data_IF_912922485187
#
_entry.id   IF_912922485187
#
_cell.length_a   1.000
_cell.length_b   1.000
_cell.length_c   1.000
_cell.angle_alpha   90.00
_cell.angle_beta   90.00
_cell.angle_gamma   90.00
#
_symmetry.space_group_name_H-M   'P 1'
#
loop_
_entity.id
_entity.type
_entity.pdbx_description
1 polymer ?
#
# COMPACT_ATOMS: atom_id res chain seq x y z
N UNK A 1 10.87 -11.18 -6.07
CA UNK A 1 12.60 -11.00 -6.53
C UNK A 1 12.59 -9.58 -6.73
N UNK A 2 13.66 -8.69 -6.83
CA UNK A 2 13.96 -7.33 -6.98
C UNK A 2 15.22 -7.45 -8.69
N UNK A 3 14.43 -6.30 -9.65
CA UNK A 3 15.58 -6.37 -10.48
C UNK A 3 15.60 -5.41 -10.92
N UNK A 4 17.18 -5.40 -10.45
CA UNK A 4 18.27 -4.04 -10.28
C UNK A 4 18.42 -3.43 -11.89
N UNK A 5 18.22 -2.57 -12.40
CA UNK A 5 18.40 -1.61 -13.25
C UNK A 5 20.11 -1.18 -12.87
N UNK A 6 21.31 -1.42 -13.61
CA UNK A 6 22.66 -0.82 -13.01
C UNK A 6 23.27 -0.18 -13.99
N UNK A 7 22.76 -0.30 -15.55
CA UNK A 7 23.10 0.21 -16.85
C UNK A 7 22.51 -0.27 -17.64
N UNK A 8 22.60 0.40 -18.95
CA UNK A 8 21.95 0.31 -20.00
C UNK A 8 21.49 -1.05 -20.67
N UNK A 9 22.66 -1.80 -20.15
CA UNK A 9 22.28 -3.09 -20.77
C UNK A 9 21.17 -3.68 -19.50
N UNK A 10 21.27 -3.56 -18.87
CA UNK A 10 19.99 -4.25 -17.74
C UNK A 10 18.46 -3.40 -18.24
N UNK A 11 18.65 -2.15 -18.65
CA UNK A 11 17.66 -1.50 -19.16
C UNK A 11 16.98 -2.42 -20.50
N UNK A 12 17.57 -2.63 -20.76
CA UNK A 12 17.26 -3.60 -22.61
C UNK A 12 16.90 -5.13 -21.95
N UNK A 13 17.26 -5.40 -20.80
CA UNK A 13 16.54 -6.72 -20.50
C UNK A 13 15.20 -6.86 -19.28
N UNK A 14 14.74 -7.82 -19.34
CA UNK A 14 13.28 -7.64 -18.16
C UNK A 14 13.74 -8.84 -17.34
N UNK A 15 13.54 -8.85 -15.75
CA UNK A 15 13.40 -9.76 -15.46
C UNK A 15 12.35 -10.32 -14.77
N UNK A 16 12.37 -11.90 -15.47
CA UNK A 16 10.68 -12.27 -14.88
C UNK A 16 10.63 -12.42 -13.73
N UNK A 17 9.58 -12.27 -13.16
CA UNK A 17 8.76 -12.24 -11.67
C UNK A 17 9.56 -11.55 -10.84
N UNK A 18 9.76 -10.01 -10.99
CA UNK A 18 9.82 -8.84 -10.20
C UNK A 18 8.61 -8.12 -9.97
N UNK A 19 8.75 -8.10 -8.73
CA UNK A 19 7.60 -7.36 -7.84
C UNK A 19 8.13 -5.60 -7.86
N UNK A 20 9.42 -5.79 -8.01
CA UNK A 20 10.36 -4.55 -7.82
C UNK A 20 10.99 -4.25 -8.76
N UNK A 21 11.16 -3.23 -9.30
CA UNK A 21 12.32 -2.72 -10.14
C UNK A 21 13.48 -1.66 -9.51
N UNK A 22 14.22 -1.92 -9.05
CA UNK A 22 15.35 -0.70 -8.52
C UNK A 22 16.14 -0.24 -10.04
N UNK A 23 16.32 1.14 -9.78
CA UNK A 23 16.90 1.80 -10.67
C UNK A 23 18.08 2.56 -10.25
N UNK A 24 19.52 1.98 -10.55
CA UNK A 24 20.58 2.79 -9.69
C UNK A 24 21.52 3.18 -10.94
N UNK A 25 20.76 4.76 -11.14
CA UNK A 25 21.58 5.61 -11.86
C UNK A 25 22.79 5.67 -11.92
N UNK A 26 23.62 6.19 -10.67
CA UNK A 26 24.71 6.13 -10.30
C UNK A 26 25.65 4.77 -10.47
N UNK A 27 25.23 3.67 -10.85
CA UNK A 27 25.63 2.88 -10.28
C UNK A 27 25.35 1.78 -9.27
N UNK A 28 25.90 0.97 -9.31
CA UNK A 28 26.27 -0.38 -8.40
C UNK A 28 27.63 -0.91 -7.71
N UNK A 29 28.12 -0.63 -6.53
CA UNK A 29 29.30 -1.34 -6.07
C UNK A 29 29.73 -2.75 -5.81
N UNK A 30 28.86 -3.49 -5.93
CA UNK A 30 28.75 -4.85 -6.49
C UNK A 30 28.18 -5.43 -7.57
N UNK A 31 27.98 -4.60 -8.54
CA UNK A 31 27.72 -5.02 -10.05
C UNK A 31 27.86 -4.36 -11.18
N UNK A 32 28.38 -3.19 -10.78
CA UNK A 32 28.55 -2.22 -11.97
C UNK A 32 30.56 -2.39 -12.38
N UNK A 33 30.73 -2.66 -13.12
CA UNK A 33 32.45 -1.87 -13.18
C UNK A 33 32.71 -0.62 -13.11
N UNK A 34 34.01 -0.37 -11.93
CA UNK A 34 34.12 0.56 -11.58
C UNK A 34 34.58 2.13 -12.11
N UNK A 35 34.96 1.63 -13.64
CA UNK A 35 34.82 2.83 -14.68
C UNK A 35 33.57 3.31 -15.06
N UNK A 36 32.20 2.63 -14.22
CA UNK A 36 30.96 2.72 -14.88
C UNK A 36 30.07 3.37 -13.86
N UNK A 37 30.68 3.76 -12.95
CA UNK A 37 30.16 4.27 -11.45
C UNK A 37 30.35 5.82 -11.95
N UNK A 38 29.34 6.75 -11.35
CA UNK A 38 29.13 7.71 -11.33
C UNK A 38 29.22 9.12 -10.51
N UNK A 39 30.60 9.22 -10.58
CA UNK A 39 31.13 9.81 -9.18
C UNK A 39 31.98 11.45 -9.21
N UNK A 40 32.62 11.26 -10.30
CA UNK A 40 33.55 12.64 -10.77
C UNK A 40 32.84 13.55 -11.58
N UNK A 41 32.87 14.75 -11.55
CA UNK A 41 32.52 15.91 -12.58
C UNK A 41 32.01 15.36 -13.60
N UNK A 42 33.44 15.11 -14.57
CA UNK A 42 33.22 14.62 -16.08
C UNK A 42 32.43 13.47 -16.04
N UNK A 43 32.17 12.63 -14.99
CA UNK A 43 30.73 11.37 -14.97
C UNK A 43 29.64 12.04 -15.05
N UNK A 44 29.33 13.00 -14.41
CA UNK A 44 28.21 13.82 -14.10
C UNK A 44 27.97 14.69 -15.78
N UNK A 45 28.84 15.14 -16.37
CA UNK A 45 28.94 16.08 -17.68
C UNK A 45 28.38 15.08 -18.73
N UNK A 46 29.12 13.69 -18.78
CA UNK A 46 29.01 12.42 -19.47
C UNK A 46 27.80 12.10 -19.21
N UNK A 47 27.26 11.87 -18.14
CA UNK A 47 25.70 11.11 -17.94
C UNK A 47 25.21 10.35 -19.04
N UNK A 48 24.69 11.39 -19.65
CA UNK A 48 23.41 11.33 -20.87
C UNK A 48 24.14 10.45 -22.20
N UNK A 49 25.61 10.40 -22.10
CA UNK A 49 26.16 9.77 -23.51
C UNK A 49 26.58 8.76 -23.14
N UNK A 50 27.06 8.51 -21.68
CA UNK A 50 27.67 7.08 -21.35
C UNK A 50 26.42 6.09 -20.30
N UNK A 51 25.20 6.92 -20.70
CA UNK A 51 23.55 6.28 -19.67
C UNK A 51 22.89 6.56 -20.51
N UNK A 52 22.61 6.37 -21.99
CA UNK A 52 21.57 7.28 -22.84
C UNK A 52 20.20 6.58 -22.50
N UNK A 53 20.18 5.07 -22.54
CA UNK A 53 19.10 4.22 -22.14
C UNK A 53 18.04 4.39 -20.85
N UNK A 54 19.40 4.48 -19.82
CA UNK A 54 18.76 4.86 -18.20
C UNK A 54 18.44 5.86 -18.39
N UNK A 55 18.82 7.56 -18.94
CA UNK A 55 17.93 8.69 -18.97
C UNK A 55 16.73 8.69 -19.85
N UNK A 56 16.86 8.43 -20.54
CA UNK A 56 15.26 7.84 -21.82
C UNK A 56 14.82 7.48 -21.05
N UNK A 57 14.85 6.27 -20.48
CA UNK A 57 14.09 5.73 -19.22
C UNK A 57 13.24 6.26 -18.13
N UNK A 58 13.98 6.63 -18.01
CA UNK A 58 13.75 7.95 -16.49
C UNK A 58 13.00 8.87 -16.69
N UNK A 59 13.45 9.69 -18.15
CA UNK A 59 12.69 10.48 -18.20
C UNK A 59 10.80 10.17 -19.11
N UNK A 60 11.01 8.89 -19.34
CA UNK A 60 9.59 8.80 -20.02
C UNK A 60 9.08 7.87 -18.27
N UNK A 61 9.36 7.76 -17.27
CA UNK A 61 9.05 7.54 -16.15
C UNK A 61 8.64 8.74 -15.41
N UNK A 62 9.25 9.81 -15.72
CA UNK A 62 8.91 11.08 -15.23
C UNK A 62 7.42 11.74 -15.72
N UNK A 63 7.79 11.24 -17.03
CA UNK A 63 6.56 11.44 -18.00
C UNK A 63 5.52 10.93 -17.73
N UNK A 64 5.26 9.98 -17.16
CA UNK A 64 4.48 8.64 -17.34
C UNK A 64 3.76 8.59 -15.40
N UNK A 65 4.74 9.08 -14.76
CA UNK A 65 4.56 8.51 -13.07
C UNK A 65 4.51 8.97 -12.00
N UNK A 66 3.80 10.35 -10.98
CA UNK A 66 4.37 10.92 -10.06
C UNK A 66 5.37 10.02 -9.29
N UNK A 67 6.73 10.71 -9.13
CA UNK A 67 7.54 10.78 -8.22
C UNK A 67 7.48 11.07 -6.77
N UNK A 68 8.09 10.39 -6.23
CA UNK A 68 8.12 11.04 -4.69
C UNK A 68 9.87 10.84 -4.27
N UNK A 69 10.15 11.58 -3.95
CA UNK A 69 11.73 12.33 -3.77
C UNK A 69 11.96 12.59 -2.25
N UNK A 70 12.74 11.40 -1.60
CA UNK A 70 12.85 11.77 -0.53
C UNK A 70 14.02 12.02 0.05
N UNK A 71 15.24 12.33 0.77
CA UNK A 71 16.87 12.20 1.31
C UNK A 71 17.67 12.82 -0.06
N UNK A 72 16.56 13.29 -1.17
CA UNK A 72 17.19 14.08 -2.42
C UNK A 72 17.48 15.00 -2.65
N UNK A 73 18.94 15.42 -2.64
CA UNK A 73 18.55 16.68 -3.04
C UNK A 73 18.68 17.33 -4.61
N UNK A 74 17.60 18.09 -4.67
CA UNK A 74 17.75 18.37 -6.21
C UNK A 74 18.78 19.21 -6.98
N UNK A 75 20.23 18.86 -6.09
CA UNK A 75 21.24 19.37 -6.75
C UNK A 75 21.97 18.59 -7.54
N UNK A 76 21.44 17.41 -7.40
CA UNK A 76 21.89 16.58 -8.51
C UNK A 76 21.75 16.13 -10.26
N UNK A 77 22.43 16.97 -10.76
CA UNK A 77 22.36 17.57 -12.06
C UNK A 77 21.69 16.73 -13.26
N UNK A 78 21.87 15.44 -12.65
CA UNK A 78 21.61 14.06 -13.95
C UNK A 78 19.99 14.16 -13.96
N UNK A 79 19.64 14.13 -12.41
CA UNK A 79 17.57 14.17 -12.67
C UNK A 79 17.12 15.51 -12.80
N UNK A 80 18.16 16.32 -12.33
CA UNK A 80 17.40 17.97 -12.75
C UNK A 80 17.24 18.41 -14.34
N UNK A 81 18.38 17.77 -15.05
CA UNK A 81 18.64 17.89 -16.33
C UNK A 81 17.61 17.28 -17.32
N UNK A 82 16.99 15.67 -16.73
CA UNK A 82 16.21 14.98 -17.04
C UNK A 82 14.74 15.12 -16.93
N UNK A 83 14.44 15.98 -15.79
CA UNK A 83 13.55 16.51 -15.59
C UNK A 83 13.11 17.57 -16.01
N UNK A 84 13.82 18.76 -16.45
CA UNK A 84 13.57 19.82 -17.34
C UNK A 84 13.70 19.04 -19.61
N UNK A 85 14.14 18.22 -19.50
CA UNK A 85 13.87 17.31 -20.93
C UNK A 85 12.37 16.53 -20.56
N UNK A 86 12.32 15.91 -19.81
CA UNK A 86 10.77 15.43 -19.44
C UNK A 86 9.70 16.58 -19.22
N UNK A 87 10.08 17.98 -18.55
CA UNK A 87 9.04 19.27 -18.71
C UNK A 87 8.91 19.54 -20.54
N UNK A 88 9.94 19.84 -21.10
CA UNK A 88 10.04 20.36 -22.48
C UNK A 88 9.38 19.64 -23.59
N UNK A 89 9.43 18.21 -22.87
CA UNK A 89 8.70 17.04 -23.92
C UNK A 89 6.74 16.79 -23.54
N UNK A 90 6.79 17.33 -22.62
CA UNK A 90 5.28 17.59 -22.34
C UNK A 90 4.65 19.22 -22.05
N UNK A 91 4.91 19.72 -22.47
CA UNK A 91 4.81 21.52 -22.88
C UNK A 91 4.33 22.22 -22.02
N UNK A 92 2.88 21.71 -21.52
CA UNK A 92 2.25 22.81 -20.91
C UNK A 92 1.66 21.50 -19.33
N UNK A 93 1.99 20.20 -19.45
CA UNK A 93 0.98 19.77 -18.77
C UNK A 93 2.32 18.50 -17.80
N UNK A 94 2.65 18.63 -17.08
CA UNK A 94 3.47 18.14 -16.53
C UNK A 94 2.97 16.55 -15.29
N UNK A 95 3.18 15.93 -14.96
CA UNK A 95 3.24 15.44 -13.71
C UNK A 95 2.92 15.63 -13.02
N UNK A 96 2.53 16.26 -11.84
CA UNK A 96 2.74 16.49 -10.45
C UNK A 96 4.12 15.34 -9.90
N UNK A 97 4.87 15.77 -9.39
CA UNK A 97 5.77 15.11 -8.67
C UNK A 97 5.81 15.90 -6.87
N UNK A 98 6.56 14.90 -6.50
CA UNK A 98 6.42 15.45 -4.25
C UNK A 98 8.07 15.38 -4.26
N UNK A 99 8.37 15.90 -3.36
CA UNK A 99 9.38 15.89 -2.71
C UNK A 99 9.17 16.44 -1.45
N UNK A 100 9.74 15.23 -0.65
CA UNK A 100 9.85 15.63 1.70
C UNK A 100 11.30 15.73 1.71
N UNK A 101 11.63 17.33 2.57
CA UNK A 101 12.69 17.51 2.74
C UNK A 101 12.37 17.85 4.30
N UNK A 102 13.49 18.53 4.94
CA UNK A 102 13.71 19.57 6.51
C UNK A 102 13.59 20.13 6.11
N UNK A 103 12.83 21.00 7.41
CA UNK A 103 13.22 22.49 7.61
C UNK A 103 14.72 22.61 7.72
N UNK A 104 15.48 23.75 7.30
CA UNK A 104 16.71 23.80 7.76
C UNK A 104 16.75 24.48 9.27
N UNK A 105 17.62 24.52 9.78
CA UNK A 105 18.39 24.28 11.26
C UNK A 105 20.33 25.11 11.37
N UNK A 106 19.85 26.31 11.71
CA UNK A 106 21.13 26.25 12.34
C UNK A 106 21.10 27.11 13.67
N UNK A 107 22.32 27.36 14.31
CA UNK A 107 22.17 27.92 15.78
C UNK A 107 22.44 29.70 15.67
N UNK A 108 22.94 30.09 14.66
CA UNK A 108 22.71 30.90 14.38
C UNK A 108 21.40 31.96 13.74
N UNK A 109 20.77 32.72 14.49
CA UNK A 109 19.71 33.57 13.87
C UNK A 109 20.01 33.64 12.35
N UNK A 110 20.94 34.85 12.11
CA UNK A 110 21.41 35.31 10.66
C UNK A 110 21.30 34.05 9.65
N UNK A 111 22.20 33.25 9.46
CA UNK A 111 22.30 32.26 8.73
C UNK A 111 21.17 31.44 8.44
N UNK A 112 20.23 31.25 10.00
CA UNK A 112 19.09 30.47 9.97
C UNK A 112 17.80 31.23 8.86
N UNK A 113 17.96 32.76 8.69
CA UNK A 113 17.35 33.37 8.11
C UNK A 113 17.25 33.18 6.75
N UNK A 114 18.85 33.30 6.35
CA UNK A 114 19.02 33.47 4.72
C UNK A 114 19.20 31.76 4.48
N UNK A 115 19.43 30.64 4.98
CA UNK A 115 18.50 29.21 4.65
C UNK A 115 17.52 29.02 4.62
N UNK A 116 16.18 29.51 5.34
CA UNK A 116 15.05 29.82 5.16
C UNK A 116 14.82 30.43 3.79
N UNK A 117 15.55 31.25 3.60
CA UNK A 117 15.05 32.34 2.21
C UNK A 117 15.53 31.24 1.09
N UNK A 118 16.41 31.13 1.30
CA UNK A 118 17.19 29.76 0.15
C UNK A 118 16.15 28.54 -0.49
N UNK A 119 15.57 28.04 0.92
CA UNK A 119 14.85 27.02 0.86
C UNK A 119 13.48 27.36 -0.04
N UNK A 120 12.91 28.55 0.45
CA UNK A 120 11.73 28.91 -0.25
C UNK A 120 12.00 29.26 -1.04
N UNK A 121 13.05 30.12 -2.02
CA UNK A 121 13.38 30.10 -3.05
C UNK A 121 13.45 28.81 -3.91
N UNK A 122 14.38 28.27 -3.66
CA UNK A 122 14.37 26.78 -4.13
C UNK A 122 12.55 25.67 -4.35
N UNK A 123 12.04 25.74 -3.58
CA UNK A 123 10.90 25.70 -3.44
C UNK A 123 10.07 26.03 -4.57
N UNK A 124 10.08 27.20 -4.76
CA UNK A 124 9.60 28.00 -5.70
C UNK A 124 9.78 27.77 -6.96
N UNK A 125 11.21 27.22 -7.60
CA UNK A 125 12.00 26.54 -8.70
C UNK A 125 11.14 25.53 -8.66
N UNK A 126 11.27 24.60 -7.63
CA UNK A 126 10.43 22.91 -7.78
C UNK A 126 9.03 23.30 -8.64
N UNK A 127 8.06 23.95 -7.98
CA UNK A 127 7.31 24.33 -8.39
C UNK A 127 6.72 24.85 -9.76
N UNK A 128 7.55 25.30 -10.21
CA UNK A 128 7.82 25.49 -11.80
C UNK A 128 8.14 23.66 -12.76
N UNK A 129 8.80 23.64 -11.98
CA UNK A 129 9.27 22.19 -12.54
C UNK A 129 8.30 20.92 -12.27
N UNK A 130 7.01 21.24 -12.00
CA UNK A 130 5.90 20.13 -11.52
C UNK A 130 6.39 19.87 -9.99
N UNK A 131 6.91 19.92 -9.46
CA UNK A 131 7.14 19.01 -8.14
C UNK A 131 6.87 20.30 -6.60
N UNK A 132 5.90 19.60 -6.10
CA UNK A 132 5.51 20.00 -4.90
C UNK A 132 6.39 19.50 -3.59
N UNK A 133 6.49 20.65 -2.56
CA UNK A 133 7.40 20.72 -1.51
C UNK A 133 6.96 19.97 -0.49
N UNK A 134 6.68 19.29 0.27
CA UNK A 134 6.72 18.76 1.72
C UNK A 134 8.07 19.58 2.47
N UNK A 135 7.76 20.55 3.65
CA UNK A 135 8.71 20.36 4.52
C UNK A 135 8.94 19.80 6.13
N UNK A 136 9.09 19.07 6.52
CA UNK A 136 8.89 18.71 8.06
C UNK A 136 10.23 19.02 8.77
N UNK A 137 9.60 18.64 10.29
CA UNK A 137 10.97 18.88 11.18
C UNK A 137 11.90 18.08 11.64
N UNK A 138 11.26 16.63 11.85
CA UNK A 138 11.84 16.03 11.93
C UNK A 138 11.78 14.69 11.04
N UNK A 139 12.59 13.06 11.35
CA UNK A 139 12.89 12.28 10.45
C UNK A 139 11.39 11.33 11.27
N UNK A 140 10.68 11.53 12.86
CA UNK A 140 9.72 10.70 13.16
C UNK A 140 8.50 11.11 12.27
N UNK A 141 8.74 12.93 11.59
CA UNK A 141 7.38 13.06 10.66
C UNK A 141 7.50 12.08 9.30
N UNK A 142 8.59 12.37 9.08
CA UNK A 142 8.67 11.50 7.38
C UNK A 142 7.82 9.63 7.21
N UNK A 143 8.43 9.01 8.92
CA UNK A 143 7.89 8.17 9.19
C UNK A 143 6.77 7.54 8.86
N UNK A 144 5.75 8.63 9.59
CA UNK A 144 4.50 8.55 9.91
C UNK A 144 3.77 9.24 8.67
N UNK A 145 3.94 9.81 7.85
CA UNK A 145 4.15 10.36 6.05
C UNK A 145 4.13 8.97 5.24
N UNK A 146 5.65 8.21 5.06
CA UNK A 146 5.70 7.22 4.66
C UNK A 146 4.40 6.24 5.14
N UNK A 147 4.32 5.82 6.58
CA UNK A 147 3.57 4.82 6.70
C UNK A 147 1.84 5.26 6.07
N UNK A 148 1.44 6.28 6.36
CA UNK A 148 0.10 6.70 6.00
C UNK A 148 0.23 6.32 4.11
N UNK A 149 1.31 6.66 3.48
CA UNK A 149 0.84 6.54 2.24
C UNK A 149 1.37 5.21 1.99
N UNK A 150 1.92 4.26 2.59
CA UNK A 150 2.01 2.68 1.95
C UNK A 150 0.43 2.34 2.82
N UNK A 151 -0.29 2.37 3.96
CA UNK A 151 -1.60 2.12 3.73
C UNK A 151 -2.40 2.73 3.00
N UNK A 152 -2.22 4.19 2.39
CA UNK A 152 -3.29 4.41 1.03
C UNK A 152 -3.18 4.08 0.06
N UNK A 153 -1.94 3.62 -0.28
CA UNK A 153 -1.46 2.91 -1.03
C UNK A 153 -2.27 1.89 -2.12
N UNK A 154 -2.78 1.38 -0.94
CA UNK A 154 -3.63 -0.17 -1.19
C UNK A 154 -4.80 -0.18 -1.75
N UNK A 155 -5.43 1.12 -1.50
CA UNK A 155 -6.85 1.67 -2.41
C UNK A 155 -7.97 0.88 -1.37
N UNK A 156 -8.99 1.15 -1.83
CA UNK A 156 -10.49 0.64 -0.93
C UNK A 156 -10.63 -0.43 -0.86
N UNK A 157 -9.36 -1.03 -0.71
CA UNK A 157 -9.38 -2.89 -0.55
C UNK A 157 -9.57 -3.80 0.68
N UNK A 158 -10.61 -4.47 1.04
CA UNK A 158 -11.19 -5.38 1.36
C UNK A 158 -10.91 -6.60 1.58
N UNK A 159 -10.32 -7.08 2.41
CA UNK A 159 -10.27 -8.72 2.40
C UNK A 159 -11.79 -9.17 4.09
N UNK A 160 -12.33 -10.32 3.52
CA UNK A 160 -13.29 -10.87 4.74
C UNK A 160 -12.63 -12.31 5.04
N UNK A 161 -12.69 -12.42 6.53
CA UNK A 161 -12.39 -13.81 7.40
C UNK A 161 -13.78 -13.67 8.25
N UNK A 162 -13.23 -15.43 8.34
CA UNK A 162 -14.65 -15.64 9.35
C UNK A 162 -14.79 -17.59 8.69
N UNK A 163 -15.85 -18.07 9.88
CA UNK A 163 -16.12 -19.43 10.02
C UNK A 163 -16.62 -19.98 8.74
N UNK A 164 -16.70 -21.53 8.64
CA UNK A 164 -16.76 -22.20 7.60
C UNK A 164 -18.90 -22.53 7.78
N UNK A 165 -18.91 -21.49 8.43
CA UNK A 165 -20.40 -21.69 8.01
C UNK A 165 -21.11 -20.90 6.53
N UNK A 166 -21.75 -22.14 6.10
CA UNK A 166 -22.13 -22.15 4.60
C UNK A 166 -23.28 -21.57 4.16
N UNK A 167 -24.03 -20.74 4.93
CA UNK A 167 -25.52 -19.63 5.30
C UNK A 167 -25.31 -18.18 5.94
N UNK A 168 -24.44 -17.69 6.05
CA UNK A 168 -24.54 -16.46 6.82
C UNK A 168 -25.41 -15.49 5.83
N UNK A 169 -26.50 -15.15 6.69
CA UNK A 169 -27.19 -14.10 5.31
C UNK A 169 -26.51 -12.63 6.12
N UNK A 170 -26.02 -12.06 7.17
CA UNK A 170 -25.31 -10.64 6.66
C UNK A 170 -24.20 -10.82 6.12
N UNK A 171 -23.03 -11.88 6.22
CA UNK A 171 -22.04 -12.18 5.04
C UNK A 171 -22.81 -11.71 3.77
N UNK A 172 -23.96 -12.19 2.84
CA UNK A 172 -24.66 -12.40 1.86
C UNK A 172 -24.97 -10.57 1.72
N UNK A 173 -25.50 -10.14 2.54
CA UNK A 173 -25.95 -8.71 2.64
C UNK A 173 -24.93 -7.81 2.21
N UNK A 174 -23.86 -8.24 3.39
CA UNK A 174 -22.26 -7.24 3.22
C UNK A 174 -21.56 -7.44 1.63
N UNK A 175 -21.66 -8.26 1.25
CA UNK A 175 -21.27 -8.64 -0.31
C UNK A 175 -21.63 -8.00 -1.20
N UNK A 176 -23.59 -8.07 -0.98
CA UNK A 176 -24.26 -7.02 -1.92
C UNK A 176 -23.74 -5.06 -1.49
N UNK A 177 -23.66 -5.02 -0.37
CA UNK A 177 -23.35 -3.52 -0.12
C UNK A 177 -22.24 -2.74 -0.35
N UNK A 178 -21.07 -4.02 -0.36
CA UNK A 178 -19.54 -3.44 -1.07
C UNK A 178 -19.84 -3.67 -2.48
N UNK A 179 -20.64 -4.28 -2.79
CA UNK A 179 -20.61 -4.24 -4.62
C UNK A 179 -21.48 -3.14 -5.09
N UNK A 180 -22.24 -2.33 -4.08
CA UNK A 180 -22.94 -1.10 -4.92
C UNK A 180 -21.82 -0.04 -4.26
N UNK A 181 -20.50 0.07 -3.48
CA UNK A 181 -19.85 0.66 -3.64
C UNK A 181 -18.53 0.39 -4.72
N UNK A 182 -18.49 1.30 -5.96
CA UNK A 182 -17.97 0.91 -6.63
C UNK A 182 -16.27 1.22 -6.90
N UNK A 183 -15.81 1.88 -6.00
CA UNK A 183 -14.84 2.17 -5.99
C UNK A 183 -13.95 1.03 -4.92
N UNK A 184 -14.65 0.01 -4.23
CA UNK A 184 -14.35 -1.09 -3.62
C UNK A 184 -13.67 -2.39 -4.37
N UNK A 185 -12.58 -2.38 -3.57
CA UNK A 185 -12.23 -3.56 -4.62
C UNK A 185 -12.11 -5.08 -3.47
N UNK A 186 -12.91 -6.18 -3.58
CA UNK A 186 -13.13 -7.18 -2.74
C UNK A 186 -11.90 -8.19 -3.32
N UNK A 187 -10.82 -8.63 -2.00
CA UNK A 187 -9.84 -9.25 -2.08
C UNK A 187 -10.69 -10.60 -1.74
N UNK A 188 -10.18 -12.14 -2.19
CA UNK A 188 -10.75 -13.14 -2.04
C UNK A 188 -9.62 -14.36 -1.60
N UNK A 189 -9.27 -15.00 -0.83
CA UNK A 189 -8.35 -15.58 -0.30
C UNK A 189 -8.83 -17.00 -0.65
N UNK A 190 -10.25 -17.03 -1.59
CA UNK A 190 -10.60 -18.52 -1.83
C UNK A 190 -11.23 -19.03 -0.60
N UNK A 191 -11.66 -18.59 0.56
CA UNK A 191 -11.64 -19.76 1.74
C UNK A 191 -13.44 -19.79 1.37
N UNK A 192 -13.20 -20.81 2.45
CA UNK A 192 -14.99 -21.60 2.47
C UNK A 192 -15.59 -20.70 3.60
N UNK A 193 -17.13 -20.93 3.46
CA UNK A 193 -17.88 -20.31 4.48
C UNK A 193 -18.20 -18.77 4.40
N UNK A 194 -17.85 -17.43 5.12
CA UNK A 194 -18.16 -16.63 5.48
C UNK A 194 -17.48 -15.86 4.13
N UNK A 195 -16.09 -15.89 3.95
CA UNK A 195 -15.39 -15.28 2.69
C UNK A 195 -16.24 -16.16 1.47
N UNK A 196 -16.55 -16.73 1.07
CA UNK A 196 -17.12 -17.43 0.05
C UNK A 196 -18.60 -16.66 -0.43
N UNK A 197 -19.36 -16.71 1.16
CA UNK A 197 -20.78 -16.18 0.88
C UNK A 197 -20.62 -14.54 0.21
N UNK A 198 -19.68 -13.80 1.05
CA UNK A 198 -19.36 -12.38 0.95
C UNK A 198 -19.23 -12.26 -0.99
N UNK A 199 -17.67 -13.13 -1.10
CA UNK A 199 -17.26 -13.14 -3.31
C UNK A 199 -18.43 -13.92 -3.93
N UNK A 200 -19.31 -14.51 -3.38
CA UNK A 200 -20.07 -14.92 -4.40
C UNK A 200 -21.27 -14.01 -4.48
N UNK A 201 -22.04 -13.06 -3.23
CA UNK A 201 -22.73 -12.11 -3.22
C UNK A 201 -22.15 -11.06 -3.97
N UNK A 202 -20.80 -10.74 -3.85
CA UNK A 202 -20.40 -9.70 -4.41
C UNK A 202 -20.68 -9.70 -5.67
N UNK A 203 -19.99 -10.78 -6.35
CA UNK A 203 -19.71 -11.16 -7.66
C UNK A 203 -21.31 -10.89 -8.58
N UNK A 204 -22.46 -11.69 -7.74
CA UNK A 204 -23.81 -12.05 -8.16
C UNK A 204 -23.84 -10.70 -8.66
N UNK A 205 -23.78 -9.55 -7.81
CA UNK A 205 -24.67 -8.05 -7.12
C UNK A 205 -24.31 -7.44 -8.44
N UNK A 206 -22.32 -7.38 -8.55
CA UNK A 206 -21.74 -6.15 -9.43
C UNK A 206 -22.27 -7.35 -11.30
N UNK A 207 -22.72 -8.66 -11.33
CA UNK A 207 -23.10 -8.97 -12.71
C UNK A 207 -24.80 -7.72 -12.78
N UNK A 208 -25.10 -8.54 -11.89
CA UNK A 208 -26.48 -7.59 -11.86
C UNK A 208 -26.75 -6.17 -11.96
N UNK A 209 -25.55 -5.51 -11.52
CA UNK A 209 -25.15 -4.11 -11.60
C UNK A 209 -24.45 -3.64 -13.18
N UNK A 210 -24.19 -4.79 -13.98
CA UNK A 210 -23.22 -4.78 -15.19
C UNK A 210 -21.64 -3.57 -15.14
N UNK A 211 -21.23 -4.18 -13.58
CA UNK A 211 -20.30 -3.29 -13.38
C UNK A 211 -18.91 -4.39 -13.58
N UNK A 212 -17.93 -3.61 -14.12
CA UNK A 212 -16.75 -4.90 -15.12
C UNK A 212 -16.42 -5.19 -12.74
N UNK A 213 -15.66 -6.48 -13.17
CA UNK A 213 -15.42 -7.27 -12.41
C UNK A 213 -14.20 -7.15 -12.02
N UNK A 214 -13.13 -6.85 -13.30
CA UNK A 214 -11.93 -7.63 -12.82
C UNK A 214 -11.18 -6.00 -12.31
N UNK A 215 -11.85 -5.46 -12.34
CA UNK A 215 -11.01 -4.34 -11.73
C UNK A 215 -11.30 -3.81 -9.82
N UNK A 216 -12.33 -5.08 -9.73
CA UNK A 216 -12.99 -4.71 -7.74
C UNK A 216 -12.85 -6.54 -7.39
N UNK A 217 -12.57 -7.50 -7.97
CA UNK A 217 -12.45 -8.84 -7.65
C UNK A 217 -10.64 -9.10 -7.83
N UNK A 218 -10.24 -9.24 -6.81
CA UNK A 218 -8.73 -10.10 -6.62
C UNK A 218 -8.34 -10.81 -6.21
N UNK A 219 -8.16 -12.13 -6.54
CA UNK A 219 -8.24 -13.49 -6.52
C UNK A 219 -6.44 -13.71 -5.95
N UNK A 220 -6.60 -14.26 -4.41
CA UNK A 220 -4.74 -14.78 -4.15
C UNK A 220 -4.88 -16.47 -3.72
N UNK A 221 -3.79 -16.81 -4.75
CA UNK A 221 -4.14 -18.46 -4.48
C UNK A 221 -4.03 -18.96 -2.77
N UNK A 222 -4.88 -19.56 -2.74
CA UNK A 222 -5.40 -20.34 -1.64
C UNK A 222 -4.85 -22.18 -1.62
N UNK A 223 -3.52 -22.03 -0.37
CA UNK A 223 -3.06 -23.58 -0.81
C UNK A 223 -4.77 -24.41 -0.21
N UNK A 224 -5.45 -24.58 0.69
CA UNK A 224 -6.35 -24.59 1.32
C UNK A 224 -7.71 -24.99 0.34
N UNK A 225 -7.56 -24.40 -0.89
CA UNK A 225 -8.44 -24.68 -1.95
C UNK A 225 -8.07 -25.78 -2.59
N UNK A 226 -6.82 -26.24 -2.98
CA UNK A 226 -6.25 -27.44 -3.07
C UNK A 226 -6.08 -28.41 -1.98
N UNK A 227 -5.96 -28.61 -1.13
CA UNK A 227 -6.66 -29.50 0.06
C UNK A 227 -6.75 -28.61 1.10
N UNK A 228 -7.95 -29.17 2.22
CA UNK A 228 -8.22 -28.89 3.27
C UNK A 228 -7.42 -29.10 4.47
N UNK A 229 -6.97 -30.33 4.24
CA UNK A 229 -5.94 -30.78 5.25
C UNK A 229 -4.94 -30.12 5.56
N UNK A 230 -4.45 -29.18 4.62
CA UNK A 230 -3.18 -28.12 5.30
C UNK A 230 -3.50 -27.33 6.36
N UNK A 231 -5.09 -27.16 6.55
CA UNK A 231 -5.31 -25.32 7.59
C UNK A 231 -5.22 -26.78 9.11
N UNK A 232 -4.82 -27.68 9.31
CA UNK A 232 -4.94 -27.92 10.23
C UNK A 232 -3.50 -28.62 10.39
N UNK A 233 -2.39 -28.58 9.80
CA UNK A 233 -0.87 -28.86 9.99
C UNK A 233 -0.31 -27.81 10.16
N UNK A 234 -0.07 -27.72 11.72
CA UNK A 234 0.65 -26.85 12.32
C UNK A 234 2.17 -26.39 11.79
N UNK A 235 3.04 -27.52 11.05
CA UNK A 235 4.31 -27.56 10.72
C UNK A 235 4.49 -26.71 9.17
N UNK A 236 3.03 -26.93 8.71
CA UNK A 236 2.94 -25.75 7.60
C UNK A 236 2.45 -24.42 7.40
N UNK A 237 2.21 -24.22 9.21
CA UNK A 237 1.70 -22.52 9.34
C UNK A 237 2.41 -21.53 9.25
N UNK A 238 3.80 -21.91 9.04
CA UNK A 238 4.83 -20.61 8.83
C UNK A 238 5.05 -20.06 6.87
N UNK A 239 5.12 -21.68 6.16
CA UNK A 239 4.83 -21.28 4.86
C UNK A 239 2.72 -20.61 4.76
N UNK A 240 2.13 -21.09 5.12
CA UNK A 240 0.56 -20.67 4.94
C UNK A 240 0.76 -18.92 5.12
N UNK A 241 1.72 -18.89 6.46
CA UNK A 241 1.30 -17.10 6.83
C UNK A 241 2.13 -16.78 5.73
N UNK A 242 3.28 -16.90 5.00
CA UNK A 242 3.78 -16.30 3.94
C UNK A 242 2.80 -16.31 2.45
N UNK A 243 2.88 -17.53 2.46
CA UNK A 243 1.90 -17.10 1.36
C UNK A 243 0.39 -16.09 1.57
N UNK A 244 -0.29 -15.88 2.77
CA UNK A 244 -0.95 -15.04 3.08
C UNK A 244 -0.79 -13.67 3.15
N UNK A 245 0.79 -13.47 2.85
CA UNK A 245 1.55 -11.88 3.38
C UNK A 245 1.39 -11.10 1.94
N UNK A 246 1.07 -11.57 0.98
CA UNK A 246 0.68 -10.83 -0.68
C UNK A 246 -0.63 -10.57 -0.42
N UNK A 247 -1.24 -11.50 0.24
CA UNK A 247 -2.84 -11.29 0.25
C UNK A 247 -2.94 -9.51 1.15
N UNK A 248 -2.39 -10.21 2.15
CA UNK A 248 -2.21 -9.22 3.41
C UNK A 248 -2.20 -7.63 2.99
N UNK A 249 -0.44 -7.44 2.23
CA UNK A 249 0.26 -7.03 1.65
C UNK A 249 -0.97 -5.39 0.83
N UNK A 250 -1.90 -6.58 0.24
CA UNK A 250 -2.67 -6.03 -0.83
C UNK A 250 -4.16 -5.00 0.09
N UNK A 251 -4.33 -5.89 1.22
CA UNK A 251 -5.61 -5.31 1.79
C UNK A 251 -5.34 -4.42 3.04
N UNK A 252 -6.22 -3.26 2.49
CA UNK A 252 -6.21 -1.62 3.84
C UNK A 252 -7.30 -2.41 4.92
N UNK A 253 -8.59 -3.11 4.67
CA UNK A 253 -9.42 -2.89 5.42
C UNK A 253 -9.42 -5.15 5.77
N UNK A 254 -9.66 -5.67 6.93
CA UNK A 254 -9.86 -7.10 7.16
C UNK A 254 -11.22 -6.65 8.00
N UNK A 255 -12.30 -7.47 7.43
CA UNK A 255 -13.71 -7.71 8.11
C UNK A 255 -13.66 -9.27 8.47
N UNK A 256 -13.22 -8.98 10.21
CA UNK A 256 -13.07 -10.07 10.89
C UNK A 256 -14.49 -10.96 11.51
N UNK A 257 -15.08 -11.70 10.75
CA UNK A 257 -15.86 -12.73 11.78
C UNK A 257 -14.99 -13.73 12.47
N UNK A 258 -16.29 -14.19 13.29
CA UNK A 258 -16.06 -15.41 14.42
C UNK A 258 -15.49 -16.36 13.69
N UNK A 259 -14.84 -17.27 13.93
CA UNK A 259 -13.67 -18.41 13.14
C UNK A 259 -12.79 -18.93 13.70
N UNK A 260 -12.09 -20.15 13.30
CA UNK A 260 -10.78 -20.98 14.38
C UNK A 260 -9.41 -20.49 14.13
N UNK A 261 -8.76 -21.68 13.93
CA UNK A 261 -7.11 -21.53 13.65
C UNK A 261 -6.97 -20.66 12.38
N UNK A 262 -7.43 -20.82 11.14
CA UNK A 262 -7.14 -19.79 10.04
C UNK A 262 -7.40 -18.83 9.77
N UNK A 263 -8.60 -18.46 10.38
CA UNK A 263 -9.22 -16.77 10.59
C UNK A 263 -8.52 -16.39 11.51
N UNK A 264 -8.05 -17.13 12.83
CA UNK A 264 -6.57 -16.31 13.90
C UNK A 264 -5.44 -16.03 13.29
N UNK A 265 -5.11 -16.74 12.54
CA UNK A 265 -3.89 -16.72 11.13
C UNK A 265 -3.62 -15.55 10.16
N UNK A 266 -5.10 -15.52 10.18
CA UNK A 266 -4.92 -14.19 8.81
C UNK A 266 -5.49 -12.92 9.53
N UNK A 267 -6.06 -13.00 11.33
CA UNK A 267 -5.95 -11.25 11.75
C UNK A 267 -4.64 -11.03 12.15
N UNK A 268 -3.55 -12.19 12.54
CA UNK A 268 -2.52 -11.95 12.91
C UNK A 268 -1.16 -11.34 11.58
N UNK A 269 -1.60 -12.06 10.46
CA UNK A 269 -0.83 -11.79 9.16
C UNK A 269 -1.18 -10.36 9.02
N UNK A 270 -2.34 -10.01 9.49
CA UNK A 270 -2.68 -8.51 8.85
C UNK A 270 -2.73 -7.28 9.55
N UNK A 271 -2.64 -8.02 11.29
CA UNK A 271 -2.06 -7.04 12.19
C UNK A 271 -0.33 -6.76 11.98
N UNK A 272 0.61 -7.59 11.71
CA UNK A 272 1.83 -8.04 11.49
C UNK A 272 2.15 -6.78 9.92
N UNK A 273 0.89 -6.47 9.07
CA UNK A 273 0.99 -5.78 7.35
C UNK A 273 0.12 -4.63 7.99
N UNK A 274 -0.06 -4.16 9.44
CA UNK A 274 -0.66 -2.81 9.54
C UNK A 274 -2.22 -2.75 8.99
N UNK A 275 -3.24 -3.96 8.65
CA UNK A 275 -4.08 -4.02 8.20
C UNK A 275 -5.24 -3.23 9.22
N UNK A 276 -6.35 -2.29 9.05
CA UNK A 276 -7.21 -1.97 9.64
C UNK A 276 -8.38 -3.18 9.81
N UNK A 277 -8.68 -3.52 11.25
CA UNK A 277 -9.24 -4.78 11.47
C UNK A 277 -10.64 -4.35 11.62
N UNK A 278 -11.92 -4.91 11.45
CA UNK A 278 -12.84 -4.57 11.60
C UNK A 278 -13.87 -5.99 12.25
N UNK A 279 -13.51 -6.07 13.63
CA UNK A 279 -14.61 -7.23 14.02
C UNK A 279 -15.62 -6.89 13.70
N UNK A 280 -16.56 -8.45 13.20
CA UNK A 280 -18.14 -8.56 13.29
C UNK A 280 -18.62 -9.32 14.07
N UNK A 281 -19.41 -8.74 15.21
CA UNK A 281 -19.80 -9.71 16.61
C UNK A 281 -21.57 -9.83 16.20
N UNK A 282 -22.09 -11.19 15.64
CA UNK A 282 -24.02 -11.20 15.62
C UNK A 282 -24.34 -11.86 16.48
N UNK A 283 -23.79 -12.59 17.74
CA UNK A 283 -24.80 -12.53 18.35
C UNK A 283 -23.76 -12.91 19.66
N UNK A 284 -23.80 -13.14 21.26
CA UNK A 284 -23.11 -13.26 22.48
C UNK A 284 -22.04 -14.38 22.25
N UNK A 285 -22.37 -15.29 21.14
CA UNK A 285 -20.89 -16.59 20.78
C UNK A 285 -20.43 -16.09 20.20
N UNK A 286 -20.19 -15.03 19.56
CA UNK A 286 -19.38 -14.73 18.51
C UNK A 286 -18.68 -14.01 19.98
N UNK A 287 -18.92 -13.41 21.03
CA UNK A 287 -18.34 -12.58 21.76
C UNK A 287 -17.49 -13.14 22.41
N UNK A 288 -17.66 -14.29 23.27
CA UNK A 288 -17.26 -15.46 24.05
C UNK A 288 -15.96 -16.36 22.86
N UNK A 289 -16.10 -15.85 21.55
CA UNK A 289 -15.08 -16.23 20.00
C UNK A 289 -13.80 -16.22 20.76
N UNK A 290 -12.72 -16.95 21.10
CA UNK A 290 -11.00 -16.47 21.30
C UNK A 290 -10.86 -15.45 19.95
N UNK A 291 -10.89 -15.73 19.36
CA UNK A 291 -10.12 -15.21 17.72
C UNK A 291 -10.46 -13.36 18.10
N UNK A 292 -12.18 -13.25 18.33
CA UNK A 292 -13.05 -12.18 18.49
C UNK A 292 -12.58 -11.61 19.87
N UNK A 293 -12.06 -11.78 20.74
CA UNK A 293 -11.75 -11.75 22.25
C UNK A 293 -10.51 -11.01 21.98
N UNK A 294 -9.60 -12.01 21.51
CA UNK A 294 -8.68 -11.55 21.13
C UNK A 294 -7.96 -10.29 20.51
N UNK A 295 -9.00 -9.96 19.25
CA UNK A 295 -9.07 -8.66 18.91
C UNK A 295 -9.37 -7.22 19.29
N UNK A 296 -10.69 -7.89 19.88
CA UNK A 296 -11.05 -6.42 21.01
C UNK A 296 -10.04 -6.42 22.38
N UNK A 297 -9.71 -7.46 22.74
CA UNK A 297 -8.09 -6.73 23.92
C UNK A 297 -7.27 -5.79 23.38
N UNK A 298 -6.69 -6.44 22.06
CA UNK A 298 -5.69 -5.70 21.39
C UNK A 298 -6.41 -4.70 21.00
N UNK A 299 -7.64 -4.65 20.88
CA UNK A 299 -8.17 -3.03 20.35
C UNK A 299 -8.38 -2.18 21.59
N UNK A 300 -8.12 -2.58 23.20
CA UNK A 300 -8.38 -1.99 24.19
C UNK A 300 -6.80 -1.91 24.64
N UNK A 301 -5.93 -2.56 23.78
CA UNK A 301 -4.20 -2.28 24.70
C UNK A 301 -3.51 -1.64 23.44
N UNK A 302 -3.95 -1.36 22.33
CA UNK A 302 -3.53 -0.72 21.11
C UNK A 302 -3.64 0.39 20.36
N UNK A 303 -2.78 1.30 20.41
CA UNK A 303 -3.27 3.01 19.98
C UNK A 303 -3.34 2.18 18.14
N UNK A 304 -3.41 1.14 17.65
CA UNK A 304 -3.94 1.23 16.13
C UNK A 304 -5.39 0.81 16.09
N UNK A 305 -6.11 0.10 17.13
CA UNK A 305 -7.49 -0.06 16.93
C UNK A 305 -8.47 0.94 16.86
N UNK A 306 -8.15 2.11 17.78
CA UNK A 306 -8.82 3.41 17.89
C UNK A 306 -9.42 4.26 16.65
N UNK A 307 -10.02 3.52 15.69
CA UNK A 307 -10.36 4.02 14.01
C UNK A 307 -11.55 3.36 14.49
N UNK A 308 -12.34 2.49 15.14
CA UNK A 308 -13.62 2.38 14.84
C UNK A 308 -14.33 3.19 15.28
N UNK A 309 -15.22 3.58 14.70
CA UNK A 309 -16.48 4.68 15.68
C UNK A 309 -17.07 4.34 16.75
N UNK A 310 -17.34 5.13 17.37
CA UNK A 310 -17.97 4.59 18.94
C UNK A 310 -19.21 4.15 18.97
N UNK A 311 -20.10 4.62 17.76
CA UNK A 311 -21.37 4.24 17.82
C UNK A 311 -21.13 2.79 16.98
N UNK A 312 -20.36 2.28 15.85
CA UNK A 312 -20.15 0.71 15.61
C UNK A 312 -19.39 0.04 17.00
N UNK A 313 -18.76 0.44 17.59
CA UNK A 313 -17.96 -0.04 19.03
C UNK A 313 -19.21 -0.60 20.04
N UNK A 314 -19.90 0.56 19.98
CA UNK A 314 -21.16 -0.42 21.23
C UNK A 314 -22.12 -1.01 20.53
N UNK A 315 -22.60 -0.86 19.31
CA UNK A 315 -23.86 -2.17 18.85
C UNK A 315 -22.54 -3.32 18.82
N UNK A 316 -21.21 -3.66 18.23
CA UNK A 316 -20.35 -4.83 18.63
C UNK A 316 -20.82 -5.31 19.89
N UNK A 317 -19.83 -4.38 21.34
CA UNK A 317 -20.15 -5.06 22.42
C UNK A 317 -21.68 -5.59 22.90
N UNK A 318 -23.12 -5.27 22.25
CA UNK A 318 -24.19 -5.33 22.35
C UNK A 318 -24.30 -6.51 21.95
N UNK A 319 -23.31 -7.13 20.38
CA UNK A 319 -23.35 -8.62 20.32
C UNK A 319 -24.99 -8.28 18.74
N UNK A 320 -24.95 -7.37 18.55
CA UNK A 320 -26.11 -7.30 17.05
C UNK A 320 -25.79 -6.35 15.87
N UNK A 321 -24.67 -6.57 15.65
CA UNK A 321 -24.09 -6.18 14.33
C UNK A 321 -24.43 -6.27 13.05
N UNK A 322 -25.17 -5.74 12.13
CA UNK A 322 -25.63 -6.06 10.95
C UNK A 322 -24.91 -5.48 9.68
N UNK A 323 -25.22 -5.67 8.29
CA UNK A 323 -24.22 -5.78 7.50
C UNK A 323 -24.30 -4.01 7.35
N UNK A 324 -25.27 -3.62 7.39
CA UNK A 324 -25.26 -1.94 7.20
C UNK A 324 -24.32 -0.99 8.66
N UNK A 325 -24.31 -1.65 9.68
CA UNK A 325 -23.51 -1.44 10.47
C UNK A 325 -21.91 -1.26 10.24
N UNK A 326 -21.35 -2.34 9.58
CA UNK A 326 -20.57 -3.27 9.33
C UNK A 326 -20.03 -2.03 7.78
N UNK A 327 -20.68 -1.97 6.95
CA UNK A 327 -20.76 -0.94 5.56
C UNK A 327 -20.74 0.82 6.38
N UNK A 328 -21.18 1.20 7.06
CA UNK A 328 -20.98 2.23 7.54
C UNK A 328 -19.76 2.63 8.10
N UNK A 329 -19.44 1.64 8.65
CA UNK A 329 -18.21 1.78 9.41
C UNK A 329 -16.68 1.83 8.99
N UNK A 330 -16.76 0.85 7.21
CA UNK A 330 -16.03 1.36 6.07
C UNK A 330 -16.26 2.27 5.80
N UNK A 331 -17.63 2.92 5.45
CA UNK A 331 -16.79 4.22 4.92
C UNK A 331 -16.25 5.28 5.56
N UNK A 332 -16.72 5.29 6.82
CA UNK A 332 -15.79 6.04 7.93
C UNK A 332 -14.20 6.09 7.71
N UNK A 333 -13.78 4.28 7.98
CA UNK A 333 -12.22 3.80 7.44
C UNK A 333 -11.71 4.42 6.51
N UNK A 334 -12.22 4.16 5.34
CA UNK A 334 -12.06 3.90 4.20
C UNK A 334 -11.83 5.81 3.57
N UNK A 335 -12.69 6.77 4.42
CA UNK A 335 -12.45 8.44 4.03
C UNK A 335 -11.18 8.83 3.87
#
# INVERSE_FOLDING_TARGET
>A
MVDAKVNDDAISRNVVNSDIEILKIHGCISRSHHKDIIITQEDYEDFLIKRPAMSQRLCNDLLKKSFLFIGYSYRDPNIRNIMIEARRLAQKTTQEHYLITAIPKDDNPEFLVQKKRRQELWCKDLKRLGISTLLIENHDQLEKILFAISQKSRGKTIYVTGSHEKNSRVAQQLGKLLAKENEIILISGQSTGIGSNVVSAFTEQCINDKQDIHGRLQIFPNPYAANPNFSNDPALLPDLKRCRSKLMNSTQVVIAFSGGMGTEAEIEVAKNRNCKIVPVVLDNNDLQNKVIKKVLDDAARSCNLNELPNEYYNKLMAGGVSAEDVMACIKIILR
#
